data_IF_399966173389
#
_entry.id   IF_399966173389
#
_cell.length_a   1.000
_cell.length_b   1.000
_cell.length_c   1.000
_cell.angle_alpha   90.00
_cell.angle_beta   90.00
_cell.angle_gamma   90.00
#
_symmetry.space_group_name_H-M   'P 1'
#
loop_
_entity.id
_entity.type
_entity.pdbx_description
1 polymer ?
#
# COMPACT_ATOMS: atom_id res chain seq x y z
N UNK A 1 15.11 -22.58 3.34
CA UNK A 1 14.32 -21.61 3.07
C UNK A 1 13.11 -21.68 2.47
N UNK A 2 11.72 -21.30 3.12
CA UNK A 2 10.77 -21.20 2.36
C UNK A 2 10.40 -19.98 1.65
N UNK A 3 9.57 -20.02 0.38
CA UNK A 3 9.88 -18.96 -0.51
C UNK A 3 8.60 -17.70 0.00
N UNK A 4 9.11 -16.46 -0.06
CA UNK A 4 8.02 -15.26 0.45
C UNK A 4 6.81 -15.87 -0.12
N UNK A 5 5.81 -15.67 -0.03
CA UNK A 5 4.12 -15.56 -0.42
C UNK A 5 3.99 -14.17 -0.59
N UNK A 6 3.48 -13.96 -1.72
CA UNK A 6 3.18 -12.61 -2.36
C UNK A 6 2.01 -12.55 -3.08
N UNK A 7 1.36 -11.05 -2.38
CA UNK A 7 0.25 -10.32 -3.20
C UNK A 7 0.27 -9.83 -4.38
N UNK A 8 -0.67 -10.28 -5.45
CA UNK A 8 -0.42 -9.72 -6.80
C UNK A 8 -1.19 -8.40 -6.62
N UNK A 9 -1.29 -7.19 -6.61
CA UNK A 9 -2.10 -6.14 -6.87
C UNK A 9 -2.46 -5.71 -8.23
N UNK A 10 -3.37 -5.85 -8.72
CA UNK A 10 -3.80 -5.01 -10.00
C UNK A 10 -3.08 -3.81 -10.41
N UNK A 11 -3.10 -2.97 -11.35
CA UNK A 11 -3.18 -2.16 -11.88
C UNK A 11 -4.19 -1.31 -11.91
N UNK A 12 -4.40 0.44 -11.05
CA UNK A 12 -5.40 0.80 -10.76
C UNK A 12 -5.34 2.01 -10.67
N UNK A 13 -6.40 2.80 -9.58
CA UNK A 13 -6.98 4.08 -8.75
C UNK A 13 -7.17 3.92 -7.63
N UNK A 14 -6.87 4.59 -6.67
CA UNK A 14 -7.89 4.36 -5.58
C UNK A 14 -7.11 5.96 -4.76
N UNK A 15 -7.81 5.79 -3.43
CA UNK A 15 -7.56 7.40 -2.91
C UNK A 15 -6.68 7.24 -1.63
N UNK A 16 -5.63 7.90 -1.69
CA UNK A 16 -4.55 7.58 -0.16
C UNK A 16 -4.67 8.55 0.14
N UNK A 17 -4.41 8.73 1.56
CA UNK A 17 -4.76 9.82 2.45
C UNK A 17 -5.74 9.92 3.16
N UNK A 18 -6.08 10.72 4.03
CA UNK A 18 -7.26 11.23 4.92
C UNK A 18 -7.72 13.25 4.33
N UNK A 19 -8.96 13.21 4.49
CA UNK A 19 -9.27 14.67 4.69
C UNK A 19 -9.39 15.30 6.14
N UNK A 20 -9.67 16.26 6.75
CA UNK A 20 -9.61 16.67 8.33
C UNK A 20 -11.30 16.36 7.96
N UNK A 21 -11.49 16.06 9.51
CA UNK A 21 -10.44 16.17 10.76
C UNK A 21 -9.33 14.50 11.10
N UNK A 22 -10.25 13.45 10.06
CA UNK A 22 -9.36 12.46 10.48
C UNK A 22 -8.16 12.12 9.99
N UNK A 23 -7.41 11.24 10.57
CA UNK A 23 -5.37 11.00 10.56
C UNK A 23 -4.71 12.36 10.98
N UNK A 24 -3.17 11.97 11.21
CA UNK A 24 -2.37 13.15 11.69
C UNK A 24 -2.08 13.71 10.46
N UNK A 25 -1.86 15.39 10.48
CA UNK A 25 -1.27 16.36 9.41
C UNK A 25 -0.51 15.69 8.36
N UNK A 26 0.55 14.91 8.33
CA UNK A 26 0.94 14.68 7.63
C UNK A 26 0.40 13.67 6.48
N UNK A 27 -0.76 13.30 6.62
CA UNK A 27 -1.86 12.05 5.69
C UNK A 27 -2.59 12.95 5.17
N UNK A 28 -2.85 14.31 5.33
CA UNK A 28 -3.85 14.67 4.22
C UNK A 28 -2.88 15.60 3.08
N UNK A 29 -3.48 15.82 1.92
CA UNK A 29 -4.93 15.86 1.66
C UNK A 29 -5.32 14.28 1.23
N UNK A 30 -6.62 14.07 0.84
CA UNK A 30 -6.93 12.49 0.75
C UNK A 30 -6.73 13.27 -1.15
N UNK A 31 -6.08 12.10 -1.85
CA UNK A 31 -5.50 12.43 -3.25
C UNK A 31 -5.89 11.26 -3.87
N UNK A 32 -6.35 11.00 -5.31
CA UNK A 32 -6.05 9.61 -6.42
C UNK A 32 -4.54 9.53 -6.68
N UNK A 33 -4.64 8.42 -6.74
CA UNK A 33 -3.72 7.94 -7.14
C UNK A 33 -3.40 6.41 -7.73
N UNK A 34 -2.81 6.92 -8.76
CA UNK A 34 -2.98 5.57 -10.00
C UNK A 34 -1.41 4.53 -9.86
N UNK A 35 -1.08 3.22 -9.74
CA UNK A 35 -0.50 2.51 -10.00
C UNK A 35 -0.15 1.46 -10.93
N UNK A 36 0.73 1.02 -11.70
CA UNK A 36 0.82 -0.08 -12.43
C UNK A 36 0.53 -1.34 -11.49
N UNK A 37 0.37 -2.59 -12.19
CA UNK A 37 0.34 -3.77 -11.24
C UNK A 37 1.52 -4.15 -10.80
N UNK A 38 1.47 -4.67 -9.73
CA UNK A 38 3.20 -5.15 -8.56
C UNK A 38 2.08 -5.47 -7.71
N UNK A 39 3.88 -6.65 -7.40
CA UNK A 39 3.67 -7.71 -6.11
C UNK A 39 4.10 -7.18 -4.63
N UNK A 40 3.56 -7.50 -3.68
CA UNK A 40 4.33 -6.97 -2.45
C UNK A 40 4.41 -8.61 -1.20
N UNK A 41 4.99 -8.48 -0.70
CA UNK A 41 5.26 -9.57 0.74
C UNK A 41 3.74 -9.43 0.75
N UNK A 42 2.97 -10.81 1.52
CA UNK A 42 2.08 -10.77 2.84
C UNK A 42 2.62 -10.82 3.74
N UNK A 43 3.74 -10.97 4.78
CA UNK A 43 4.72 -10.69 5.86
C UNK A 43 5.64 -9.91 5.70
N UNK A 44 5.82 -9.04 6.80
CA UNK A 44 7.42 -8.67 6.44
C UNK A 44 8.52 -9.28 6.93
N UNK A 45 9.58 -9.42 6.22
CA UNK A 45 10.97 -10.05 6.20
C UNK A 45 11.36 -10.64 7.53
N UNK A 46 11.65 -11.66 7.71
CA UNK A 46 12.21 -12.36 8.95
C UNK A 46 13.36 -12.94 8.91
N UNK A 47 14.35 -12.33 10.20
CA UNK A 47 15.41 -13.30 9.93
C UNK A 47 15.65 -14.73 10.18
N UNK A 48 16.26 -15.77 9.53
CA UNK A 48 16.36 -17.34 9.32
C UNK A 48 17.02 -17.39 10.62
#
# INVERSE_FOLDING_TARGET
MGRMRMCHVPAGEFWMGTDPPEGQQNEHPRRRVMTAAYAIGEAPVTNA
#
